data_IF_634157460411
#
_entry.id   IF_634157460411
#
_cell.length_a   1.000
_cell.length_b   1.000
_cell.length_c   1.000
_cell.angle_alpha   90.00
_cell.angle_beta   90.00
_cell.angle_gamma   90.00
#
_symmetry.space_group_name_H-M   'P 1'
#
loop_
_entity.id
_entity.type
_entity.pdbx_description
1 polymer ?
#
# COMPACT_ATOMS: atom_id res chain seq x y z
N UNK A 1 1.82 -19.54 0.45
CA UNK A 1 1.61 -18.86 1.44
C UNK A 1 0.95 -17.64 1.32
N UNK A 2 0.55 -17.41 2.11
CA UNK A 2 -0.25 -15.77 1.94
C UNK A 2 0.93 -14.43 1.65
N UNK A 3 0.75 -13.62 0.80
CA UNK A 3 2.03 -12.62 0.48
C UNK A 3 0.83 -11.52 1.28
N UNK A 4 1.22 -10.44 2.13
CA UNK A 4 0.98 -9.49 2.28
C UNK A 4 1.88 -8.60 1.61
N UNK A 5 1.26 -7.32 0.76
CA UNK A 5 1.91 -5.82 0.69
C UNK A 5 1.66 -5.01 1.30
N UNK A 6 2.74 -4.82 2.39
CA UNK A 6 2.93 -3.72 2.96
C UNK A 6 3.43 -1.91 2.44
N UNK A 7 2.72 -0.93 2.40
CA UNK A 7 3.07 0.13 1.91
C UNK A 7 2.46 1.33 2.70
N UNK A 8 2.51 2.38 2.90
CA UNK A 8 2.09 3.73 3.40
C UNK A 8 2.52 5.20 2.81
N UNK A 9 2.58 6.19 3.94
CA UNK A 9 2.70 7.45 3.43
C UNK A 9 4.50 7.98 3.50
N UNK A 10 4.84 8.33 2.32
CA UNK A 10 6.59 8.38 2.82
C UNK A 10 6.86 9.62 4.07
N UNK A 11 5.24 10.35 4.20
CA UNK A 11 5.48 10.90 5.67
C UNK A 11 5.54 10.32 6.69
N UNK A 12 5.18 9.41 7.02
CA UNK A 12 5.12 8.05 8.06
C UNK A 12 6.63 7.71 8.39
N UNK A 13 7.41 7.86 9.50
CA UNK A 13 8.67 7.35 9.27
C UNK A 13 8.89 6.82 10.98
N UNK A 14 7.82 6.97 11.62
CA UNK A 14 7.58 6.08 13.04
C UNK A 14 6.36 5.00 12.64
N UNK A 15 6.64 3.89 12.77
CA UNK A 15 5.40 3.06 13.04
C UNK A 15 4.47 2.99 14.25
N UNK A 16 2.85 3.09 14.28
CA UNK A 16 2.41 3.58 15.60
C UNK A 16 2.31 2.14 16.26
N UNK A 17 2.37 1.54 17.33
CA UNK A 17 1.62 0.87 18.84
C UNK A 17 1.10 -0.50 17.61
N UNK A 18 0.03 -0.22 17.14
CA UNK A 18 -0.87 -0.85 16.51
C UNK A 18 -0.58 -1.88 15.17
N UNK A 19 0.00 -0.22 14.20
CA UNK A 19 1.07 -1.55 13.40
C UNK A 19 2.00 -2.27 13.57
N UNK A 20 2.75 -2.10 14.49
CA UNK A 20 4.54 -2.95 15.19
C UNK A 20 3.55 -3.81 15.62
N UNK A 21 2.54 -4.27 16.68
CA UNK A 21 1.80 -5.19 16.63
C UNK A 21 0.85 -6.05 15.69
N UNK A 22 0.27 -5.60 14.86
CA UNK A 22 -0.08 -5.74 13.39
C UNK A 22 1.03 -6.95 12.52
N UNK A 23 2.40 -6.14 12.98
CA UNK A 23 2.99 -6.95 11.88
C UNK A 23 4.16 -7.77 12.69
N UNK A 24 4.21 -7.81 13.65
CA UNK A 24 4.18 -8.87 15.14
C UNK A 24 3.37 -10.55 14.75
N UNK A 25 2.21 -9.46 14.55
CA UNK A 25 1.14 -11.18 14.46
C UNK A 25 1.05 -11.59 12.67
N UNK A 26 1.76 -10.78 11.82
CA UNK A 26 1.68 -11.22 10.25
C UNK A 26 3.00 -11.98 10.80
N UNK A 27 4.27 -11.67 11.02
CA UNK A 27 5.33 -12.03 11.50
C UNK A 27 5.38 -13.44 11.70
N UNK A 28 4.70 -13.51 13.42
CA UNK A 28 4.82 -14.94 13.65
C UNK A 28 4.13 -16.09 13.24
N UNK A 29 2.76 -15.41 11.70
CA UNK A 29 2.26 -16.59 11.70
C UNK A 29 3.24 -16.61 10.22
N UNK A 30 4.33 -16.60 10.00
CA UNK A 30 4.93 -16.58 8.43
C UNK A 30 4.76 -16.28 6.93
N UNK A 31 3.86 -15.08 6.98
CA UNK A 31 3.57 -14.84 6.00
C UNK A 31 4.54 -13.90 5.13
N UNK A 32 4.61 -14.34 3.74
CA UNK A 32 5.29 -13.48 2.93
C UNK A 32 4.87 -11.52 3.21
N UNK A 33 5.56 -11.02 3.38
CA UNK A 33 5.90 -9.66 3.23
C UNK A 33 6.47 -9.34 1.88
N UNK A 34 6.11 -8.65 0.88
CA UNK A 34 6.52 -7.50 -0.06
C UNK A 34 6.14 -6.11 0.39
N UNK A 35 7.24 -5.39 0.46
CA UNK A 35 7.69 -4.18 0.68
C UNK A 35 8.49 -3.15 -0.22
N UNK A 36 8.09 -1.90 -0.52
CA UNK A 36 9.26 -1.41 -1.50
C UNK A 36 10.21 -0.81 -0.93
N UNK A 37 10.89 -0.32 -1.73
CA UNK A 37 12.00 0.90 -1.64
C UNK A 37 12.05 1.95 -1.02
N UNK A 38 10.78 2.23 -1.00
CA UNK A 38 10.80 4.36 -0.78
C UNK A 38 10.93 4.74 0.67
N UNK A 39 11.38 6.28 0.89
CA UNK A 39 11.31 6.26 2.07
C UNK A 39 9.99 6.66 2.55
N UNK A 40 9.94 6.66 4.11
CA UNK A 40 9.02 6.56 5.35
C UNK A 40 8.25 5.36 5.53
N UNK A 41 7.18 4.36 5.28
CA UNK A 41 6.43 4.00 5.75
C UNK A 41 7.41 2.58 5.17
N UNK A 42 7.60 2.39 4.06
CA UNK A 42 8.19 1.41 3.28
C UNK A 42 9.43 0.97 4.13
N UNK A 43 10.70 2.13 4.27
CA UNK A 43 11.85 1.84 5.27
C UNK A 43 11.58 1.84 7.21
N UNK A 44 10.72 2.40 7.40
CA UNK A 44 9.80 2.04 8.71
C UNK A 44 10.04 0.61 8.96
N UNK A 45 8.55 -0.06 7.99
CA UNK A 45 8.56 -1.37 8.30
C UNK A 45 9.97 -2.18 7.63
N UNK A 46 10.56 -2.08 6.65
CA UNK A 46 11.99 -2.54 6.89
C UNK A 46 12.66 -2.64 8.08
N UNK A 47 13.01 -1.26 8.54
CA UNK A 47 13.79 -1.28 9.53
C UNK A 47 13.21 -2.06 11.30
N UNK A 48 11.77 -2.31 11.28
CA UNK A 48 10.90 -3.11 12.19
C UNK A 48 11.16 -4.94 11.87
N UNK A 49 11.30 -5.13 10.64
CA UNK A 49 11.08 -6.88 9.99
C UNK A 49 13.10 -7.09 10.19
N UNK A 50 13.73 -5.95 10.01
CA UNK A 50 15.50 -6.43 10.18
C UNK A 50 15.23 -6.78 11.46
N UNK A 51 14.95 -6.00 12.49
CA UNK A 51 15.10 -5.81 13.99
C UNK A 51 14.63 -7.30 14.36
N UNK A 52 13.35 -7.16 14.01
CA UNK A 52 12.73 -8.87 14.35
C UNK A 52 13.36 -9.99 13.79
N UNK A 53 14.32 -9.62 12.98
CA UNK A 53 14.80 -10.95 12.48
C UNK A 53 14.46 -11.84 11.36
N UNK A 54 13.16 -10.93 10.79
CA UNK A 54 12.25 -11.77 9.97
C UNK A 54 12.74 -11.77 8.49
N UNK A 55 12.94 -12.83 7.92
CA UNK A 55 13.37 -13.47 6.50
C UNK A 55 12.47 -13.24 5.45
N UNK A 56 11.18 -13.95 5.67
CA UNK A 56 10.01 -13.63 4.72
C UNK A 56 9.53 -12.40 3.78
N UNK A 57 10.29 -12.03 3.36
CA UNK A 57 10.80 -10.42 3.49
C UNK A 57 11.27 -10.28 1.59
N UNK A 58 10.58 -9.93 0.73
CA UNK A 58 11.03 -8.91 -0.58
C UNK A 58 11.07 -7.78 -0.94
N UNK A 59 12.12 -7.10 -1.27
CA UNK A 59 11.93 -5.90 -1.33
C UNK A 59 11.69 -5.45 -3.10
N UNK A 60 10.70 -4.86 -3.42
CA UNK A 60 10.19 -3.94 -4.59
C UNK A 60 10.99 -2.87 -5.55
N UNK A 61 11.58 -2.91 -6.74
CA UNK A 61 12.43 -1.37 -6.63
C UNK A 61 12.58 -1.21 -8.11
N UNK A 62 12.38 -0.11 -8.44
CA UNK A 62 12.06 0.11 -9.71
C UNK A 62 13.80 0.20 -10.53
N UNK A 63 14.11 -0.05 -9.95
CA UNK A 63 16.11 -0.50 -10.14
C UNK A 63 16.55 -1.30 -9.78
N UNK A 64 17.46 -2.05 -10.29
CA UNK A 64 18.49 -2.26 -9.56
C UNK A 64 19.22 -2.46 -8.41
N UNK A 65 19.70 -0.97 -8.62
CA UNK A 65 19.71 -0.64 -6.82
C UNK A 65 18.67 -0.18 -6.22
N UNK A 66 18.37 -0.91 -5.23
CA UNK A 66 16.86 -0.06 -4.53
C UNK A 66 17.52 0.95 -3.68
N UNK A 67 16.45 1.70 -3.38
CA UNK A 67 16.96 3.10 -2.64
C UNK A 67 17.12 2.88 -0.98
N UNK A 68 16.41 1.77 -0.65
CA UNK A 68 16.18 1.44 0.86
C UNK A 68 16.25 -0.65 0.14
N UNK A 69 17.07 -1.13 1.75
CA UNK A 69 16.99 -3.05 1.37
C UNK A 69 17.77 -3.10 2.31
N UNK A 70 17.05 -2.66 4.10
CA UNK A 70 17.79 -2.73 5.36
C UNK A 70 18.19 -3.56 5.60
N UNK A 71 17.51 -4.75 5.36
CA UNK A 71 17.78 -6.29 5.79
C UNK A 71 18.65 -7.50 4.83
N UNK A 72 18.46 -6.51 3.87
CA UNK A 72 19.34 -7.30 2.33
C UNK A 72 18.62 -8.58 2.21
N UNK A 73 17.57 -8.36 1.83
CA UNK A 73 16.24 -9.22 1.46
C UNK A 73 16.63 -9.40 -0.38
N UNK A 74 16.10 -10.62 -0.62
CA UNK A 74 15.39 -10.78 -2.33
C UNK A 74 15.17 -9.32 -2.90
N UNK A 75 15.60 -8.92 -3.62
CA UNK A 75 15.20 -7.77 -4.55
C UNK A 75 14.34 -8.31 -5.67
N UNK A 76 13.11 -7.81 -5.88
CA UNK A 76 12.64 -8.18 -7.41
C UNK A 76 12.26 -6.41 -7.78
N UNK A 77 12.69 -6.68 -9.51
CA UNK A 77 13.06 -5.45 -9.91
C UNK A 77 11.75 -5.65 -10.77
N UNK A 78 11.05 -4.31 -11.06
CA UNK A 78 9.96 -3.54 -11.81
C UNK A 78 10.76 -3.17 -13.24
N UNK A 79 10.62 -4.03 -13.98
CA UNK A 79 11.40 -3.71 -15.44
C UNK A 79 9.94 -2.61 -16.21
N UNK A 80 10.45 -1.11 -16.12
CA UNK A 80 9.26 -0.20 -17.41
C UNK A 80 10.40 0.41 -18.33
N UNK A 81 9.38 0.67 -18.91
CA UNK A 81 9.70 1.40 -19.66
C UNK A 81 9.90 3.07 -19.81
N UNK A 82 8.64 3.28 -18.74
CA UNK A 82 8.26 4.98 -18.08
C UNK A 82 9.60 5.39 -17.84
N UNK A 83 10.08 7.17 -17.95
CA UNK A 83 10.60 7.15 -17.36
C UNK A 83 11.42 7.53 -16.29
N UNK A 84 12.35 7.35 -15.58
CA UNK A 84 12.45 6.99 -14.20
C UNK A 84 12.52 8.07 -13.27
N UNK A 85 12.03 8.17 -12.32
CA UNK A 85 11.88 9.30 -11.09
C UNK A 85 10.54 9.56 -11.81
N UNK A 86 9.97 9.10 -12.69
CA UNK A 86 8.72 9.39 -13.33
C UNK A 86 7.42 9.10 -12.25
N UNK A 87 5.97 9.40 -11.96
CA UNK A 87 4.91 8.41 -11.30
C UNK A 87 4.66 7.35 -11.60
N UNK A 88 4.65 7.23 -12.96
CA UNK A 88 4.55 6.09 -14.04
C UNK A 88 5.37 5.29 -13.82
N UNK A 89 6.68 5.47 -13.36
CA UNK A 89 7.44 4.85 -12.87
C UNK A 89 7.67 3.99 -11.43
N UNK A 90 6.66 4.89 -10.27
CA UNK A 90 6.52 4.28 -9.50
C UNK A 90 5.53 3.65 -9.74
N UNK A 91 4.18 3.68 -9.86
CA UNK A 91 2.90 3.17 -9.96
C UNK A 91 3.51 1.36 -11.07
N UNK A 92 4.52 1.06 -11.76
CA UNK A 92 4.52 0.46 -12.07
C UNK A 92 4.85 -1.06 -11.30
N UNK A 93 6.17 -0.32 -9.94
CA UNK A 93 6.29 -0.88 -9.29
C UNK A 93 5.38 -1.32 -8.26
N UNK A 94 4.23 -0.53 -7.82
CA UNK A 94 3.39 -0.71 -6.74
C UNK A 94 2.65 -1.78 -7.80
N UNK A 95 2.04 -1.25 -8.87
CA UNK A 95 0.64 -2.36 -9.48
C UNK A 95 1.77 -4.00 -9.29
N UNK A 96 3.16 -3.81 -9.62
CA UNK A 96 3.61 -5.25 -9.30
C UNK A 96 3.84 -5.79 -8.24
N UNK A 97 3.43 -5.00 -7.08
CA UNK A 97 3.60 -5.36 -5.55
C UNK A 97 1.66 -6.10 -5.29
N UNK A 98 1.13 -5.08 -6.09
CA UNK A 98 -0.29 -5.71 -6.00
C UNK A 98 -1.00 -7.29 -6.92
N UNK A 99 -0.09 -6.83 -7.60
CA UNK A 99 -0.75 -8.43 -8.75
C UNK A 99 0.14 -9.49 -7.41
N UNK A 100 1.65 -9.59 -7.17
CA UNK A 100 1.77 -10.79 -6.57
C UNK A 100 1.36 -10.86 -4.87
N UNK A 101 0.85 -9.73 -4.24
CA UNK A 101 -0.36 -9.64 -2.93
C UNK A 101 -1.32 -10.66 -3.06
N UNK A 102 -1.45 -11.16 -1.66
CA UNK A 102 -3.01 -11.66 -1.70
C UNK A 102 -3.74 -10.97 -0.77
N UNK A 103 -2.97 -9.96 -0.06
CA UNK A 103 -3.72 -8.59 0.27
C UNK A 103 -2.88 -7.34 0.92
N UNK A 104 -3.50 -6.51 0.88
CA UNK A 104 -2.85 -5.24 1.85
C UNK A 104 -2.73 -4.75 3.03
N UNK A 105 -1.77 -4.19 3.41
CA UNK A 105 -1.74 -3.65 4.93
C UNK A 105 -0.94 -1.57 4.26
N UNK A 106 -2.30 -1.38 4.98
CA UNK A 106 -1.49 0.14 4.52
C UNK A 106 -1.84 1.15 5.26
N UNK A 107 -0.07 1.67 5.73
CA UNK A 107 -0.22 2.80 6.56
C UNK A 107 -0.35 4.16 6.23
N UNK A 108 -1.28 5.02 6.64
CA UNK A 108 -2.27 5.88 5.66
C UNK A 108 -2.18 7.54 6.62
N UNK A 109 -2.11 8.50 6.18
CA UNK A 109 -1.84 9.72 6.98
C UNK A 109 -3.21 10.56 6.47
N UNK A 110 -4.29 9.91 6.47
CA UNK A 110 -5.40 10.53 5.33
C UNK A 110 -4.99 11.61 4.35
N UNK A 111 -3.75 11.57 3.65
CA UNK A 111 -3.37 12.57 2.86
C UNK A 111 -2.76 11.75 1.62
N UNK A 112 -2.04 10.94 1.97
CA UNK A 112 -1.24 10.09 0.75
C UNK A 112 -1.77 9.30 -0.63
N UNK A 113 -1.86 10.30 -1.49
CA UNK A 113 -2.77 9.95 -3.07
C UNK A 113 -2.08 8.58 -3.30
N UNK A 114 -0.47 8.27 -3.13
CA UNK A 114 0.06 7.19 -3.72
C UNK A 114 -0.89 5.44 -2.73
N UNK A 115 -0.60 6.58 -1.42
CA UNK A 115 -1.51 4.94 -0.36
C UNK A 115 -2.66 4.48 -0.66
N UNK A 116 -3.67 5.66 -1.12
CA UNK A 116 -4.61 5.73 -1.76
C UNK A 116 -4.72 4.64 -2.96
N UNK A 117 -3.65 5.02 -4.01
CA UNK A 117 -3.70 4.31 -5.43
C UNK A 117 -3.25 2.80 -5.22
N UNK A 118 -2.76 2.55 -4.35
CA UNK A 118 -2.35 0.97 -3.88
C UNK A 118 -3.43 0.29 -3.37
N UNK A 119 -4.58 1.10 -2.84
CA UNK A 119 -5.82 0.22 -2.45
C UNK A 119 -6.75 -0.04 -3.19
N UNK A 120 -6.76 1.11 -4.14
CA UNK A 120 -7.84 1.05 -5.01
C UNK A 120 -7.32 0.10 -5.99
N UNK A 121 -6.02 -0.15 -6.43
CA UNK A 121 -5.43 -1.18 -7.32
C UNK A 121 -5.75 -2.71 -6.86
N UNK A 122 -5.21 -2.89 -5.35
CA UNK A 122 -5.69 -3.85 -4.91
C UNK A 122 -7.33 -4.34 -4.91
N UNK A 123 -8.38 -3.32 -4.80
CA UNK A 123 -9.76 -3.56 -5.00
C UNK A 123 -10.06 -4.14 -6.42
N UNK A 124 -9.69 -3.26 -7.22
CA UNK A 124 -9.38 -3.48 -9.02
C UNK A 124 -9.27 -5.08 -8.78
N UNK A 125 -8.52 -5.19 -8.19
CA UNK A 125 -7.68 -6.85 -8.53
C UNK A 125 -8.79 -7.72 -7.42
N UNK A 126 -9.70 -7.19 -6.86
CA UNK A 126 -10.88 -8.04 -6.00
C UNK A 126 -9.66 -8.50 -4.89
N UNK A 127 -8.71 -7.76 -4.44
CA UNK A 127 -8.06 -8.11 -3.12
C UNK A 127 -8.32 -6.92 -2.11
N UNK A 128 -8.18 -7.46 -0.67
CA UNK A 128 -8.62 -6.69 0.28
C UNK A 128 -7.33 -5.89 0.89
N UNK A 129 -7.14 -4.85 1.77
CA UNK A 129 -6.64 -4.36 1.95
C UNK A 129 -7.08 -3.92 3.85
N UNK A 130 -6.42 -4.17 4.45
CA UNK A 130 -6.61 -3.37 5.91
C UNK A 130 -5.63 -1.97 5.94
N UNK A 131 -6.40 -0.96 6.36
CA UNK A 131 -5.41 0.21 6.18
C UNK A 131 -5.52 0.72 7.39
N UNK A 132 -4.48 1.26 7.93
CA UNK A 132 -4.20 2.05 9.53
C UNK A 132 -4.79 3.64 9.45
N UNK A 133 -5.74 4.06 9.80
CA UNK A 133 -5.28 5.59 9.56
C UNK A 133 -4.88 6.33 10.78
N UNK A 134 -3.59 6.75 10.60
CA UNK A 134 -2.80 7.09 11.68
C UNK A 134 -3.45 8.12 12.46
N UNK A 135 -4.50 9.28 11.94
CA UNK A 135 -4.85 10.12 12.97
C UNK A 135 -6.04 9.86 13.43
N UNK A 136 -7.09 8.78 13.55
CA UNK A 136 -7.78 8.38 14.07
C UNK A 136 -7.28 6.82 14.29
N UNK A 137 -6.06 6.45 14.55
CA UNK A 137 -5.49 5.57 15.09
C UNK A 137 -6.45 4.10 15.54
N UNK A 138 -6.90 3.75 14.42
CA UNK A 138 -7.76 2.63 14.01
C UNK A 138 -7.40 1.91 12.67
N UNK A 139 -7.64 0.79 13.08
CA UNK A 139 -7.80 -0.22 11.52
C UNK A 139 -8.97 -0.21 10.48
N UNK A 140 -9.34 0.55 9.42
CA UNK A 140 -10.38 0.17 8.44
C UNK A 140 -10.14 -0.74 7.49
N UNK A 141 -10.94 -2.03 7.08
CA UNK A 141 -10.71 -2.83 6.28
C UNK A 141 -11.71 -2.64 5.22
N UNK A 142 -10.45 -2.60 3.60
CA UNK A 142 -11.58 -1.65 2.34
C UNK A 142 -11.54 -3.35 1.73
N UNK A 143 -12.45 -3.98 1.35
CA UNK A 143 -13.12 -4.77 0.17
C UNK A 143 -14.09 -4.57 -0.57
N UNK A 144 -14.41 -3.12 -0.49
CA UNK A 144 -15.38 -2.87 -1.57
C UNK A 144 -15.52 -1.08 -1.87
N UNK A 145 -16.46 -1.28 -2.27
CA UNK A 145 -16.26 0.84 -3.20
C UNK A 145 -16.90 1.21 -1.78
N UNK A 146 -17.88 0.70 -0.83
CA UNK A 146 -18.33 1.80 0.35
C UNK A 146 -17.77 1.26 1.27
N UNK A 147 -16.87 0.77 1.41
CA UNK A 147 -15.47 0.66 2.92
C UNK A 147 -14.40 1.97 2.24
N UNK A 148 -14.31 1.87 0.55
CA UNK A 148 -13.47 2.69 -0.03
C UNK A 148 -14.30 4.36 0.68
N UNK A 149 -15.01 4.52 0.34
CA UNK A 149 -15.93 5.72 0.57
C UNK A 149 -15.93 5.87 1.84
N UNK A 150 -16.07 5.42 2.84
CA UNK A 150 -15.52 5.34 4.29
C UNK A 150 -13.90 5.67 4.53
N UNK A 151 -13.32 5.17 4.17
CA UNK A 151 -11.82 5.54 3.84
C UNK A 151 -11.83 6.72 3.35
N UNK A 152 -11.85 7.50 2.40
CA UNK A 152 -11.90 8.69 1.65
C UNK A 152 -13.12 9.96 2.57
N UNK A 153 -13.68 9.28 3.42
CA UNK A 153 -14.37 10.19 4.35
C UNK A 153 -13.48 11.15 5.40
N UNK A 154 -12.31 10.06 5.71
CA UNK A 154 -11.32 10.36 6.36
C UNK A 154 -10.47 11.25 5.87
N UNK A 155 -10.83 12.12 4.36
CA UNK A 155 -9.63 12.96 4.15
C UNK A 155 -9.84 14.55 4.49
N UNK A 156 -9.00 14.93 4.59
CA UNK A 156 -9.35 16.65 4.71
C UNK A 156 -10.05 17.22 3.08
N UNK A 157 -10.72 17.87 3.26
CA UNK A 157 -11.71 18.07 2.03
C UNK A 157 -10.04 18.98 1.05
N UNK A 158 -9.27 19.60 1.49
CA UNK A 158 -7.71 19.98 0.42
C UNK A 158 -7.23 18.69 0.20
N UNK A 159 -6.98 17.93 0.67
CA UNK A 159 -6.15 16.49 0.68
C UNK A 159 -7.22 15.51 -0.54
N UNK A 160 -8.22 15.80 -0.45
CA UNK A 160 -9.44 15.15 -0.96
C UNK A 160 -9.32 15.86 -2.37
N UNK A 161 -9.51 17.00 -2.52
CA UNK A 161 -9.47 17.53 -4.27
C UNK A 161 -7.91 17.34 -4.87
N UNK A 162 -6.61 17.35 -3.82
CA UNK A 162 -5.42 17.08 -4.60
C UNK A 162 -5.39 15.75 -4.83
N UNK A 163 -5.94 14.50 -4.07
CA UNK A 163 -5.92 13.35 -4.75
C UNK A 163 -7.19 13.44 -6.03
N UNK A 164 -8.52 13.62 -6.37
CA UNK A 164 -9.05 13.88 -7.14
C UNK A 164 -8.67 14.65 -8.17
N UNK A 165 -7.96 15.32 -8.13
CA UNK A 165 -6.76 16.08 -9.47
C UNK A 165 -6.32 15.39 -9.99
N UNK A 166 -5.68 14.60 -8.99
CA UNK A 166 -3.96 13.53 -9.50
C UNK A 166 -4.72 12.12 -9.93
N UNK A 167 -5.59 11.74 -9.40
CA UNK A 167 -6.34 10.44 -9.60
C UNK A 167 -7.63 10.31 -10.36
N UNK A 168 -8.04 11.16 -10.02
CA UNK A 168 -9.82 11.37 -10.92
C UNK A 168 -10.57 10.73 -9.68
N UNK A 169 -10.12 10.47 -8.36
CA UNK A 169 -10.51 9.60 -7.31
C UNK A 169 -11.86 8.99 -6.96
N UNK A 170 -12.73 10.69 -7.39
CA UNK A 170 -14.45 10.47 -7.30
C UNK A 170 -15.05 9.92 -8.47
N UNK A 171 -14.14 9.90 -9.57
CA UNK A 171 -14.51 9.30 -10.90
C UNK A 171 -14.51 7.42 -10.89
N UNK A 172 -13.05 7.21 -10.13
CA UNK A 172 -12.93 5.79 -10.00
C UNK A 172 -13.65 4.92 -9.07
N UNK A 173 -14.14 5.66 -8.09
CA UNK A 173 -15.10 5.26 -6.78
C UNK A 173 -16.50 4.87 -7.34
N UNK A 174 -17.06 6.05 -8.44
CA UNK A 174 -17.98 5.95 -8.67
C UNK A 174 -18.20 4.57 -9.79
N UNK A 175 -16.95 4.53 -10.70
CA UNK A 175 -16.74 3.27 -11.95
C UNK A 175 -16.98 1.99 -11.06
N UNK A 176 -16.01 1.96 -9.55
CA UNK A 176 -16.14 1.19 -8.70
C UNK A 176 -17.90 0.40 -8.19
N UNK A 177 -18.26 1.48 -7.66
CA UNK A 177 -19.46 1.17 -7.67
C UNK A 177 -20.78 0.60 -8.65
N UNK A 178 -20.58 1.36 -9.79
CA UNK A 178 -21.73 0.98 -11.07
C UNK A 178 -20.82 -0.62 -11.75
N UNK A 179 -19.98 -0.90 -11.43
CA UNK A 179 -19.51 -2.17 -11.96
C UNK A 179 -19.98 -3.41 -11.43
N UNK A 180 -19.88 -3.11 -9.26
CA UNK A 180 -20.42 -3.88 -8.87
C UNK A 180 -22.12 -4.23 -9.34
N UNK A 181 -22.38 -2.96 -9.69
CA UNK A 181 -24.29 -3.25 -10.00
C UNK A 181 -23.97 -4.08 -11.16
N UNK A 182 -22.95 -4.00 -12.19
CA UNK A 182 -23.61 -4.98 -13.03
C UNK A 182 -22.77 -6.43 -13.37
N UNK A 183 -22.46 -6.71 -12.09
CA UNK A 183 -22.04 -7.96 -11.81
C UNK A 183 -23.68 -9.02 -10.96
N UNK A 184 -24.55 -8.34 -10.79
CA UNK A 184 -25.81 -8.23 -9.73
C UNK A 184 -26.97 -8.03 -10.61
N UNK A 185 -27.37 -7.99 -12.01
CA UNK A 185 -27.96 -7.66 -13.12
C UNK A 185 -27.48 -9.10 -14.31
#
# INVERSE_FOLDING_TARGET
MTTIFVAGSIKIKVLAPLVTERLQKITARHLRIIVGDAAGVDSAVQQFLKQSGYHHVTVFSSSRVPRHNLGNWPVQVTETTCAPGSRAFFTAKDLAMAADADCGLMIWDSHSTGTLSNVLELLNQKKYSVVFIRDKKQFLVVKSPDHLSELVSHMPPDAFAAADKKIQLSEKITQLKNGQITLFT
#
